data_IF_815117877926
#
_entry.id   IF_815117877926
#
_cell.length_a   1.000
_cell.length_b   1.000
_cell.length_c   1.000
_cell.angle_alpha   90.00
_cell.angle_beta   90.00
_cell.angle_gamma   90.00
#
_symmetry.space_group_name_H-M   'P 1'
#
loop_
_entity.id
_entity.type
_entity.pdbx_description
1 polymer ?
#
# COMPACT_ATOMS: atom_id res chain seq x y z
N UNK A 1 -28.49 -77.65 -19.09
CA UNK A 1 -28.96 -76.58 -18.84
C UNK A 1 -28.08 -75.40 -18.29
N UNK A 2 -26.87 -74.78 -18.94
CA UNK A 2 -26.24 -73.69 -18.61
C UNK A 2 -26.48 -72.11 -18.13
N UNK A 3 -26.86 -71.76 -16.73
CA UNK A 3 -27.46 -70.69 -16.65
C UNK A 3 -26.39 -69.73 -16.37
N UNK A 4 -26.16 -68.78 -17.51
CA UNK A 4 -25.32 -67.43 -17.68
C UNK A 4 -26.05 -66.66 -16.94
N UNK A 5 -24.85 -66.05 -15.79
CA UNK A 5 -25.31 -64.83 -14.70
C UNK A 5 -24.20 -64.05 -15.43
N UNK A 6 -25.32 -62.61 -15.73
CA UNK A 6 -24.97 -61.62 -16.24
C UNK A 6 -24.60 -60.39 -15.08
N UNK A 7 -23.36 -60.00 -14.89
CA UNK A 7 -23.36 -59.11 -13.70
C UNK A 7 -22.83 -57.87 -14.11
N UNK A 8 -23.85 -57.27 -13.84
CA UNK A 8 -23.69 -55.42 -14.44
C UNK A 8 -22.57 -54.98 -13.46
N UNK A 9 -21.80 -54.04 -14.12
CA UNK A 9 -20.66 -53.83 -12.81
C UNK A 9 -21.34 -52.03 -13.32
N UNK A 10 -21.58 -52.15 -12.10
CA UNK A 10 -22.11 -50.55 -12.18
C UNK A 10 -20.73 -49.45 -12.07
N UNK A 11 -20.49 -48.77 -12.87
CA UNK A 11 -19.21 -47.54 -12.76
C UNK A 11 -19.56 -46.36 -12.66
N UNK A 12 -19.34 -46.41 -11.15
CA UNK A 12 -19.74 -44.91 -10.32
C UNK A 12 -18.95 -43.96 -10.38
N UNK A 13 -18.78 -42.94 -11.98
CA UNK A 13 -18.40 -42.06 -11.85
C UNK A 13 -18.49 -41.16 -10.87
N UNK A 14 -17.75 -41.06 -9.71
CA UNK A 14 -17.79 -40.08 -8.41
C UNK A 14 -16.92 -38.70 -9.30
N UNK A 15 -17.63 -38.07 -9.78
CA UNK A 15 -17.44 -36.70 -10.26
C UNK A 15 -17.01 -35.63 -8.67
N UNK A 16 -15.42 -35.82 -8.81
CA UNK A 16 -14.92 -34.55 -7.41
C UNK A 16 -15.16 -33.35 -7.94
N UNK A 17 -16.50 -32.44 -8.00
CA UNK A 17 -16.36 -31.00 -8.04
C UNK A 17 -15.56 -31.00 -6.64
N UNK A 18 -14.08 -30.54 -7.15
CA UNK A 18 -13.58 -29.60 -6.36
C UNK A 18 -14.39 -28.17 -5.94
N UNK A 19 -14.61 -28.56 -5.25
CA UNK A 19 -15.41 -26.90 -4.73
C UNK A 19 -14.11 -25.44 -4.37
N UNK A 20 -14.00 -25.18 -5.73
CA UNK A 20 -13.21 -23.95 -6.12
C UNK A 20 -12.89 -23.13 -4.81
N UNK A 21 -11.98 -23.15 -4.24
CA UNK A 21 -11.41 -22.47 -3.70
C UNK A 21 -11.99 -21.23 -3.23
N UNK A 22 -12.27 -20.39 -1.87
CA UNK A 22 -13.42 -19.11 -2.01
C UNK A 22 -12.15 -18.17 -2.37
N UNK A 23 -12.57 -17.33 -3.59
CA UNK A 23 -11.77 -15.65 -3.53
C UNK A 23 -11.76 -15.04 -2.80
N UNK A 24 -11.10 -13.81 -2.29
CA UNK A 24 -11.11 -12.75 -1.61
C UNK A 24 -9.97 -11.86 -1.78
N UNK A 25 -10.24 -10.95 -2.46
CA UNK A 25 -9.30 -9.84 -2.85
C UNK A 25 -9.05 -8.92 -1.28
N UNK A 26 -8.08 -8.44 -0.85
CA UNK A 26 -7.59 -7.72 0.36
C UNK A 26 -7.36 -6.48 -0.44
N UNK A 27 -6.45 -6.35 -1.12
CA UNK A 27 -6.03 -5.24 -1.87
C UNK A 27 -5.59 -4.92 -3.20
N UNK A 28 -5.67 -4.09 -3.90
CA UNK A 28 -5.28 -3.84 -5.33
C UNK A 28 -4.52 -2.71 -5.17
N UNK A 29 -2.85 -2.74 -5.91
CA UNK A 29 -2.05 -1.56 -5.77
C UNK A 29 -2.10 -1.93 -7.26
N UNK A 30 -1.29 -0.27 -7.76
CA UNK A 30 -1.54 0.71 -7.05
C UNK A 30 -3.24 1.16 -6.78
N UNK A 31 -3.45 1.80 -5.63
CA UNK A 31 -5.04 1.80 -5.03
C UNK A 31 -5.95 2.85 -5.88
N UNK A 32 -5.79 3.65 -6.37
CA UNK A 32 -6.05 4.68 -7.61
C UNK A 32 -4.82 4.95 -9.19
N UNK A 33 -5.41 5.33 -10.12
CA UNK A 33 -4.49 5.60 -11.02
C UNK A 33 -5.39 6.62 -12.01
N UNK A 34 -3.60 7.42 -12.97
CA UNK A 34 -4.61 8.27 -13.73
C UNK A 34 -4.78 8.03 -15.19
N UNK A 35 -6.00 8.44 -16.29
CA UNK A 35 -6.13 8.63 -17.63
C UNK A 35 -5.29 9.35 -18.10
N UNK A 36 -5.11 9.30 -19.37
CA UNK A 36 -4.16 10.63 -20.25
C UNK A 36 -2.60 10.19 -20.09
N UNK A 37 -2.33 9.15 -19.66
CA UNK A 37 -0.42 9.41 -19.65
C UNK A 37 0.31 8.54 -20.75
N UNK A 38 1.28 9.14 -21.17
CA UNK A 38 1.68 8.70 -22.89
C UNK A 38 2.11 7.67 -22.55
N UNK A 39 2.55 6.61 -21.36
CA UNK A 39 2.22 5.22 -21.33
C UNK A 39 1.29 4.87 -21.05
N UNK A 40 -0.30 3.84 -21.75
CA UNK A 40 -1.37 4.15 -21.12
C UNK A 40 -1.17 2.24 -20.45
N UNK A 41 -0.50 1.76 -19.76
CA UNK A 41 -0.49 0.49 -19.38
C UNK A 41 -0.74 0.57 -18.25
N UNK A 42 -1.05 -0.18 -17.58
CA UNK A 42 -1.56 0.47 -16.08
C UNK A 42 -1.37 -1.18 -15.37
N UNK A 43 -0.21 -1.87 -14.81
CA UNK A 43 -0.05 -3.08 -14.06
C UNK A 43 -1.23 -2.68 -12.53
N UNK A 44 -1.73 -3.59 -12.33
CA UNK A 44 -2.59 -4.03 -11.14
C UNK A 44 -2.00 -5.11 -10.45
N UNK A 45 -1.37 -5.01 -8.56
CA UNK A 45 -0.71 -6.05 -7.84
C UNK A 45 -2.63 -6.42 -7.38
N UNK A 46 -3.36 -7.91 -7.53
CA UNK A 46 -4.33 -8.07 -6.57
C UNK A 46 -3.66 -8.94 -5.69
N UNK A 47 -3.92 -8.14 -4.54
CA UNK A 47 -3.51 -9.41 -3.31
C UNK A 47 -4.89 -9.83 -2.92
N UNK A 48 -5.19 -11.02 -2.16
CA UNK A 48 -5.72 -11.76 -1.59
C UNK A 48 -6.02 -13.43 -1.19
N UNK A 49 -6.80 -13.75 -0.85
CA UNK A 49 -7.04 -15.17 -0.50
C UNK A 49 -7.06 -15.78 -1.91
N UNK A 50 -6.25 -17.06 -2.50
CA UNK A 50 -6.68 -17.72 -3.85
C UNK A 50 -6.78 -16.79 -4.76
N UNK A 51 -6.21 -15.31 -5.19
CA UNK A 51 -6.45 -14.72 -6.12
C UNK A 51 -5.74 -15.40 -7.29
N UNK A 52 -4.68 -16.31 -7.09
CA UNK A 52 -4.03 -16.67 -8.43
C UNK A 52 -4.38 -16.93 -9.32
N UNK A 53 -5.69 -18.22 -9.44
CA UNK A 53 -5.86 -18.76 -10.36
C UNK A 53 -7.34 -17.88 -10.87
N UNK A 54 -8.11 -17.00 -10.61
CA UNK A 54 -9.27 -16.36 -10.25
C UNK A 54 -9.44 -15.67 -11.74
N UNK A 55 -10.61 -16.01 -12.58
CA UNK A 55 -10.80 -15.42 -13.43
C UNK A 55 -11.27 -14.02 -13.91
N UNK A 56 -10.25 -12.88 -14.47
CA UNK A 56 -10.51 -11.44 -14.18
C UNK A 56 -11.57 -10.76 -15.69
N UNK A 57 -12.37 -9.84 -15.13
CA UNK A 57 -12.48 -9.12 -15.83
C UNK A 57 -12.73 -7.89 -15.94
N UNK A 58 -12.69 -6.75 -16.61
CA UNK A 58 -13.44 -5.43 -16.32
C UNK A 58 -14.33 -5.06 -17.20
N UNK A 59 -15.22 -4.23 -16.48
CA UNK A 59 -16.12 -3.44 -17.26
C UNK A 59 -16.29 -2.06 -17.30
N UNK A 60 -15.47 -1.07 -18.33
CA UNK A 60 -15.33 0.03 -18.45
C UNK A 60 -15.06 0.33 -19.80
N UNK A 61 -15.69 1.43 -20.94
CA UNK A 61 -15.41 2.03 -21.72
C UNK A 61 -14.31 1.85 -21.81
N UNK A 62 -13.46 1.86 -23.04
CA UNK A 62 -11.96 1.94 -23.22
C UNK A 62 -11.25 1.34 -22.04
N UNK A 63 -11.57 0.18 -21.68
CA UNK A 63 -10.35 -0.33 -20.25
C UNK A 63 -10.24 -1.81 -21.43
N UNK A 64 -8.97 -2.64 -21.71
CA UNK A 64 -8.98 -3.86 -21.67
C UNK A 64 -8.16 -4.07 -20.61
N UNK A 65 -8.27 -5.87 -20.44
CA UNK A 65 -7.16 -6.44 -20.29
C UNK A 65 -5.97 -6.58 -21.39
N UNK A 66 -4.94 -6.27 -21.28
CA UNK A 66 -3.90 -6.82 -22.88
C UNK A 66 -3.15 -8.18 -21.70
N UNK A 67 -2.72 -8.36 -20.78
CA UNK A 67 -2.60 -10.08 -20.28
C UNK A 67 -2.37 -9.81 -18.38
N UNK A 68 -2.62 -10.97 -18.36
CA UNK A 68 -2.75 -11.50 -16.67
C UNK A 68 -1.20 -12.63 -16.68
N UNK A 69 -0.38 -12.19 -15.16
CA UNK A 69 0.44 -12.91 -14.85
C UNK A 69 0.28 -13.30 -13.62
N UNK A 70 0.78 -14.89 -13.54
CA UNK A 70 -0.03 -15.69 -12.06
C UNK A 70 1.32 -15.93 -11.62
N UNK A 71 1.57 -15.59 -10.45
CA UNK A 71 2.97 -15.82 -9.57
C UNK A 71 2.79 -16.93 -8.92
N UNK A 72 3.86 -17.23 -8.23
CA UNK A 72 4.01 -18.41 -7.84
C UNK A 72 3.33 -18.67 -6.57
N UNK A 73 2.71 -17.81 -5.43
CA UNK A 73 1.87 -17.44 -4.59
C UNK A 73 0.71 -17.59 -5.39
N UNK A 74 -0.18 -18.40 -3.86
CA UNK A 74 -1.41 -18.90 -4.90
C UNK A 74 -2.58 -17.24 -4.31
N UNK A 75 -1.83 -16.13 -3.37
CA UNK A 75 -2.20 -14.97 -2.91
C UNK A 75 -2.02 -13.67 -3.78
N UNK A 76 -1.21 -13.55 -4.86
CA UNK A 76 -1.14 -12.47 -5.86
C UNK A 76 -1.55 -12.70 -7.17
N UNK A 77 -1.65 -11.89 -7.81
CA UNK A 77 -2.14 -11.91 -9.42
C UNK A 77 -1.64 -10.26 -9.71
N UNK A 78 -0.84 -10.32 -11.04
CA UNK A 78 -0.79 -9.37 -11.70
C UNK A 78 -1.49 -9.11 -13.14
N UNK A 79 -2.36 -8.15 -13.51
CA UNK A 79 -3.28 -7.59 -14.47
C UNK A 79 -2.99 -6.64 -14.82
N UNK A 80 -2.30 -6.40 -16.41
CA UNK A 80 -1.87 -5.46 -16.93
C UNK A 80 -3.05 -4.87 -18.01
N UNK A 81 -3.25 -3.22 -17.60
CA UNK A 81 -4.31 -2.86 -18.54
C UNK A 81 -4.21 -1.96 -19.42
N UNK A 82 -5.12 -1.91 -20.48
CA UNK A 82 -4.41 -0.71 -21.13
C UNK A 82 -5.47 0.40 -21.41
N UNK A 83 -5.19 1.40 -20.88
CA UNK A 83 -6.19 2.74 -20.49
C UNK A 83 -6.42 3.96 -21.69
N UNK A 84 -5.84 3.15 -22.88
CA UNK A 84 -5.90 4.24 -24.23
C UNK A 84 -7.25 4.52 -24.46
N UNK A 85 -7.80 5.81 -24.60
CA UNK A 85 -8.66 6.38 -24.47
C UNK A 85 -9.86 6.97 -23.58
N UNK A 86 -9.61 6.03 -22.01
CA UNK A 86 -10.13 5.74 -21.19
C UNK A 86 -10.04 7.09 -20.40
N UNK A 87 -11.46 7.30 -19.84
CA UNK A 87 -12.21 8.14 -19.11
C UNK A 87 -11.66 8.25 -17.53
N UNK A 88 -11.68 9.58 -16.80
CA UNK A 88 -12.01 9.34 -15.12
C UNK A 88 -13.02 9.29 -15.31
N UNK A 89 -13.10 7.67 -13.48
CA UNK A 89 -14.64 7.63 -13.31
C UNK A 89 -14.26 6.45 -12.88
N UNK A 90 -15.35 5.53 -11.96
CA UNK A 90 -15.06 4.22 -11.09
C UNK A 90 -15.19 3.53 -12.04
N UNK A 91 -14.39 2.01 -12.19
CA UNK A 91 -14.20 0.75 -12.74
C UNK A 91 -14.73 -0.18 -11.85
N UNK A 92 -15.06 -1.55 -12.26
CA UNK A 92 -15.39 -2.88 -11.95
C UNK A 92 -14.80 -3.44 -12.38
N UNK A 93 -13.61 -4.15 -11.47
CA UNK A 93 -13.04 -5.28 -11.73
C UNK A 93 -13.42 -6.39 -10.73
N UNK A 94 -13.67 -7.38 -12.13
CA UNK A 94 -14.11 -8.72 -11.54
C UNK A 94 -13.05 -9.38 -11.50
N UNK A 95 -13.05 -10.03 -9.87
CA UNK A 95 -11.80 -11.41 -9.48
C UNK A 95 -12.19 -12.49 -9.25
N UNK A 96 -12.34 -13.48 -9.78
CA UNK A 96 -13.56 -14.28 -9.36
C UNK A 96 -14.87 -13.87 -9.29
N UNK A 97 -15.74 -14.46 -8.20
CA UNK A 97 -16.79 -13.70 -7.52
C UNK A 97 -16.66 -12.74 -6.80
N UNK A 98 -15.68 -12.02 -6.89
CA UNK A 98 -15.45 -10.35 -6.24
C UNK A 98 -15.56 -9.53 -6.92
N UNK A 99 -15.92 -8.37 -6.68
CA UNK A 99 -16.15 -6.78 -7.52
C UNK A 99 -15.53 -5.78 -6.76
N UNK A 100 -14.47 -5.58 -7.18
CA UNK A 100 -13.76 -4.44 -6.62
C UNK A 100 -13.82 -3.35 -7.23
N UNK A 101 -14.15 -1.81 -6.67
CA UNK A 101 -14.37 -0.76 -7.23
C UNK A 101 -12.79 0.01 -7.73
N UNK A 102 -12.67 0.40 -8.56
CA UNK A 102 -11.24 1.09 -8.89
C UNK A 102 -11.05 2.50 -9.65
N UNK A 103 -10.62 3.08 -8.71
CA UNK A 103 -10.96 4.80 -9.25
C UNK A 103 -9.99 5.01 -10.45
N UNK A 104 -10.59 5.77 -11.74
CA UNK A 104 -9.49 6.13 -12.48
C UNK A 104 -9.77 7.64 -12.46
N UNK A 105 -8.57 8.60 -11.91
CA UNK A 105 -8.39 10.00 -12.26
C UNK A 105 -8.06 10.97 -13.07
N UNK A 106 -8.39 11.82 -13.19
CA UNK A 106 -7.87 12.79 -14.16
C UNK A 106 -6.94 13.15 -13.59
N UNK A 107 -5.45 13.04 -14.51
CA UNK A 107 -4.11 13.61 -14.65
C UNK A 107 -4.48 15.41 -14.44
N UNK A 108 -4.05 16.07 -12.98
CA UNK A 108 -3.65 17.64 -13.13
C UNK A 108 -2.64 17.92 -14.11
N UNK A 109 -3.19 18.79 -15.49
CA UNK A 109 -1.97 19.45 -16.48
C UNK A 109 -2.00 20.77 -15.64
N UNK A 110 -2.34 21.79 -14.83
CA UNK A 110 -1.89 23.10 -14.62
C UNK A 110 -0.98 22.47 -13.95
N UNK A 111 0.42 23.30 -14.77
CA UNK A 111 1.60 23.64 -14.34
C UNK A 111 1.63 24.52 -12.67
N UNK A 112 0.98 25.34 -12.82
CA UNK A 112 1.50 26.18 -11.80
C UNK A 112 1.11 26.13 -10.24
N UNK A 113 0.31 24.60 -10.21
CA UNK A 113 0.43 24.39 -8.37
C UNK A 113 1.81 23.26 -7.75
N UNK A 114 2.52 23.21 -9.04
CA UNK A 114 3.71 22.42 -8.82
C UNK A 114 5.21 23.13 -8.50
N UNK A 115 5.46 23.53 -7.80
CA UNK A 115 6.95 24.35 -6.98
C UNK A 115 7.54 23.17 -6.65
N UNK A 116 8.66 23.84 -7.90
CA UNK A 116 9.92 23.45 -7.34
C UNK A 116 10.81 23.47 -5.82
N UNK A 117 12.33 23.49 -5.93
CA UNK A 117 12.62 23.53 -4.64
C UNK A 117 13.55 24.95 -5.50
N UNK A 118 14.11 25.99 -4.80
CA UNK A 118 15.14 27.21 -4.93
C UNK A 118 15.77 27.26 -4.15
N UNK A 119 16.99 28.23 -4.81
CA UNK A 119 17.45 28.24 -3.77
C UNK A 119 17.88 29.18 -2.71
N UNK A 120 16.13 29.61 -2.52
CA UNK A 120 15.72 30.59 -1.18
C UNK A 120 14.81 29.64 -0.42
N UNK A 121 14.69 28.22 -0.62
CA UNK A 121 14.56 27.30 0.72
C UNK A 121 15.35 26.66 1.57
N UNK A 122 14.92 26.44 2.41
CA UNK A 122 15.60 25.80 3.55
C UNK A 122 14.75 24.43 4.48
N UNK A 123 15.52 23.26 3.90
CA UNK A 123 15.59 22.17 3.90
C UNK A 123 15.51 22.00 5.84
N UNK A 124 14.71 21.48 6.00
CA UNK A 124 14.78 20.61 7.13
C UNK A 124 14.93 18.84 7.04
N UNK A 125 15.67 18.27 7.06
CA UNK A 125 15.59 16.87 7.24
C UNK A 125 15.02 16.21 8.52
N UNK A 126 14.01 15.31 8.73
CA UNK A 126 13.70 14.71 9.75
C UNK A 126 13.81 12.91 9.85
N UNK A 127 13.63 12.82 10.64
CA UNK A 127 13.53 11.16 11.00
C UNK A 127 12.28 11.10 11.91
N UNK A 128 11.47 10.91 11.43
CA UNK A 128 9.98 11.04 11.79
C UNK A 128 9.98 10.49 13.55
N UNK A 129 10.74 8.66 13.64
CA UNK A 129 10.84 8.22 14.75
C UNK A 129 11.30 9.23 16.04
N UNK A 130 12.18 10.19 15.53
CA UNK A 130 13.34 10.54 16.51
C UNK A 130 13.03 11.87 16.83
N UNK A 131 11.74 12.44 16.31
CA UNK A 131 10.95 14.02 16.72
C UNK A 131 9.75 13.92 17.61
N UNK A 132 8.87 13.87 17.34
CA UNK A 132 7.50 13.84 18.05
C UNK A 132 6.93 12.90 18.04
N UNK A 133 6.44 12.11 19.08
CA UNK A 133 5.25 11.32 19.38
C UNK A 133 3.73 11.84 19.69
N UNK A 134 2.95 11.86 19.07
CA UNK A 134 1.42 12.20 19.92
C UNK A 134 1.34 11.15 20.86
N UNK A 135 1.61 9.85 21.14
CA UNK A 135 1.25 9.09 21.91
C UNK A 135 0.60 8.09 21.82
N UNK A 136 -0.38 8.38 20.48
CA UNK A 136 -1.56 7.39 19.62
C UNK A 136 -0.90 6.13 19.41
N UNK A 137 0.77 5.55 18.85
CA UNK A 137 0.93 4.35 18.48
C UNK A 137 1.78 3.85 19.30
N UNK A 138 2.00 4.41 21.00
CA UNK A 138 3.06 4.15 21.67
C UNK A 138 2.37 3.64 22.96
N UNK A 139 0.70 3.78 22.85
CA UNK A 139 0.28 3.89 24.07
C UNK A 139 0.18 1.71 23.69
N UNK A 140 -0.12 1.64 25.05
CA UNK A 140 0.11 -0.15 25.52
C UNK A 140 -0.68 -0.77 24.60
N UNK A 141 -2.12 -0.50 24.44
CA UNK A 141 -2.90 -1.08 23.34
C UNK A 141 -2.82 -1.17 22.06
N UNK A 142 -2.37 0.23 21.16
CA UNK A 142 -2.06 0.46 20.18
C UNK A 142 -0.54 -0.16 19.93
N UNK A 143 0.06 0.02 20.99
CA UNK A 143 1.57 -1.10 20.48
C UNK A 143 1.24 -2.56 20.36
N UNK A 144 0.77 -3.18 21.25
CA UNK A 144 0.15 -4.53 21.27
C UNK A 144 -0.60 -4.71 20.05
N UNK A 145 -1.11 -4.31 19.38
CA UNK A 145 -2.16 -4.45 18.31
C UNK A 145 -1.39 -4.12 17.10
N UNK A 146 -0.38 -3.53 16.65
CA UNK A 146 0.89 -3.27 16.15
C UNK A 146 1.70 -4.54 16.20
N UNK A 147 2.18 -5.07 17.53
CA UNK A 147 2.75 -6.29 17.26
C UNK A 147 2.63 -7.47 17.36
N UNK A 148 0.72 -7.54 16.78
CA UNK A 148 0.45 -8.63 16.58
C UNK A 148 0.22 -8.87 15.01
N UNK A 149 0.72 -7.97 14.06
CA UNK A 149 0.46 -7.43 12.85
C UNK A 149 1.88 -6.92 11.78
N UNK A 150 2.88 -6.89 12.96
CA UNK A 150 3.75 -6.27 12.43
C UNK A 150 5.24 -7.06 13.20
N UNK A 151 5.95 -7.18 12.70
CA UNK A 151 7.69 -7.65 13.13
C UNK A 151 7.46 -6.70 14.88
N UNK A 152 8.41 -7.64 15.45
CA UNK A 152 8.14 -6.46 17.15
C UNK A 152 8.00 -5.34 17.01
N UNK A 153 7.31 -4.52 17.66
CA UNK A 153 7.42 -3.16 18.19
C UNK A 153 7.55 -2.94 19.08
N UNK A 154 8.83 -2.58 19.67
CA UNK A 154 9.42 -2.01 20.91
C UNK A 154 9.82 -0.59 20.99
N UNK A 155 9.42 -0.37 21.51
CA UNK A 155 9.95 1.66 21.77
C UNK A 155 10.50 1.72 23.32
N UNK A 156 11.60 2.00 23.22
CA UNK A 156 12.77 2.22 23.94
C UNK A 156 13.50 3.13 23.85
N UNK A 157 13.24 4.02 24.16
CA UNK A 157 14.11 5.58 24.39
C UNK A 157 15.51 5.83 24.80
N UNK A 158 16.20 5.00 25.44
CA UNK A 158 17.11 4.48 26.21
C UNK A 158 18.03 4.06 25.32
N UNK A 159 17.80 3.14 24.04
CA UNK A 159 18.22 2.26 23.30
C UNK A 159 18.71 2.87 21.88
N UNK A 160 19.27 3.67 21.44
CA UNK A 160 19.32 3.94 20.46
C UNK A 160 18.99 3.32 18.48
N UNK A 161 19.15 2.25 19.39
CA UNK A 161 19.10 1.12 17.85
C UNK A 161 17.51 0.21 17.68
N UNK A 162 16.78 1.22 18.84
CA UNK A 162 15.69 1.25 19.09
C UNK A 162 14.42 2.00 18.56
N UNK A 163 13.29 1.63 18.04
CA UNK A 163 12.05 2.93 18.20
C UNK A 163 11.69 3.60 19.00
N UNK A 164 12.38 5.01 18.94
CA UNK A 164 11.54 6.12 19.80
C UNK A 164 9.71 6.53 19.93
N UNK A 165 9.35 5.65 19.33
CA UNK A 165 7.88 6.24 18.75
C UNK A 165 7.68 7.38 18.54
N UNK A 166 8.20 8.70 18.00
CA UNK A 166 7.76 9.24 16.77
C UNK A 166 6.71 8.79 15.60
N UNK A 167 5.55 9.72 15.46
CA UNK A 167 4.83 9.44 14.03
C UNK A 167 4.46 11.06 13.90
N UNK A 168 3.20 10.49 12.67
CA UNK A 168 3.33 12.22 11.56
C UNK A 168 1.96 12.70 12.30
N UNK A 169 1.48 12.10 13.61
CA UNK A 169 0.74 13.22 14.19
C UNK A 169 1.55 13.98 15.22
N UNK A 170 2.27 13.96 15.99
CA UNK A 170 3.80 13.97 16.61
C UNK A 170 3.92 15.17 15.52
N UNK A 171 4.28 14.89 14.80
CA UNK A 171 5.23 16.10 13.65
C UNK A 171 3.96 17.27 13.16
N UNK A 172 2.69 16.70 13.12
CA UNK A 172 1.24 17.51 12.36
C UNK A 172 1.38 18.82 13.58
N UNK A 173 1.48 17.86 14.79
CA UNK A 173 1.15 19.18 15.74
C UNK A 173 2.56 19.90 16.27
N UNK A 174 3.37 19.76 15.83
CA UNK A 174 4.39 20.94 15.65
C UNK A 174 4.67 21.53 14.21
N UNK A 175 4.13 21.68 13.13
CA UNK A 175 4.11 22.45 12.10
C UNK A 175 4.97 23.85 12.22
N UNK A 176 4.05 24.34 13.57
CA UNK A 176 4.54 26.11 13.42
C UNK A 176 5.99 26.23 14.24
N UNK A 177 6.76 25.14 14.88
CA UNK A 177 7.94 25.45 15.37
C UNK A 177 8.70 25.31 13.93
N UNK A 178 8.08 24.68 12.95
CA UNK A 178 9.35 25.24 11.45
C UNK A 178 9.03 25.81 10.93
N UNK A 179 7.99 26.46 10.94
CA UNK A 179 7.73 27.94 10.59
C UNK A 179 8.65 29.12 11.26
N UNK A 180 8.58 29.23 12.81
CA UNK A 180 9.11 29.68 13.66
C UNK A 180 10.63 29.50 13.72
N UNK A 181 11.25 28.65 13.01
CA UNK A 181 12.72 28.10 12.70
C UNK A 181 12.49 28.63 11.10
N UNK A 182 12.16 29.17 10.23
CA UNK A 182 12.23 30.03 9.20
C UNK A 182 12.67 28.39 8.02
N UNK A 183 11.97 27.35 8.84
CA UNK A 183 12.10 26.28 7.36
C UNK A 183 11.02 26.30 6.57
N UNK A 184 11.22 25.72 5.33
CA UNK A 184 10.49 25.98 4.42
C UNK A 184 10.02 24.87 3.18
N UNK A 185 10.67 23.57 3.86
CA UNK A 185 10.56 22.20 3.29
C UNK A 185 11.18 21.31 4.70
N UNK A 186 10.28 20.11 4.20
CA UNK A 186 10.45 18.99 5.68
C UNK A 186 10.62 17.57 4.48
N UNK A 187 11.90 17.37 4.86
CA UNK A 187 12.17 16.05 4.31
C UNK A 187 12.46 15.22 5.02
N UNK A 188 11.24 13.84 5.15
CA UNK A 188 11.48 12.83 6.02
C UNK A 188 11.94 11.63 5.24
N UNK A 189 12.97 10.98 6.44
CA UNK A 189 13.40 9.74 5.95
C UNK A 189 12.08 8.96 5.21
N UNK A 190 12.43 7.44 5.49
CA UNK A 190 11.42 7.04 4.70
C UNK A 190 10.17 6.80 5.50
N UNK A 191 9.50 7.31 5.25
CA UNK A 191 7.57 6.47 6.30
C UNK A 191 7.11 5.45 5.31
N UNK A 192 7.44 4.75 4.37
CA UNK A 192 6.80 3.37 3.96
C UNK A 192 7.62 2.52 5.15
N UNK A 193 5.77 1.80 4.78
CA UNK A 193 6.29 0.10 5.50
C UNK A 193 8.28 -0.18 5.17
N UNK A 194 8.24 -0.38 6.30
CA UNK A 194 9.72 -1.10 6.96
C UNK A 194 9.73 -2.26 8.05
N UNK A 195 8.68 -3.55 7.01
CA UNK A 195 8.22 -4.49 8.16
C UNK A 195 9.17 -5.47 8.51
N UNK A 196 10.57 -5.07 8.06
CA UNK A 196 11.45 -6.07 8.22
C UNK A 196 12.33 -6.20 9.63
N UNK A 197 11.97 -7.72 10.05
CA UNK A 197 12.62 -8.46 11.24
C UNK A 197 13.61 -7.73 11.84
N UNK A 198 13.86 -7.44 13.61
CA UNK A 198 14.76 -7.15 13.47
C UNK A 198 16.65 -8.12 13.39
N UNK A 199 17.27 -7.26 13.07
CA UNK A 199 18.78 -8.35 13.06
C UNK A 199 18.84 -9.31 14.36
N UNK A 200 20.02 -9.52 14.46
CA UNK A 200 20.44 -11.02 15.47
C UNK A 200 20.82 -9.67 16.53
N UNK A 201 21.28 -8.53 16.38
CA UNK A 201 21.99 -7.63 17.11
C UNK A 201 20.93 -6.87 18.06
N UNK A 202 19.77 -6.97 17.65
CA UNK A 202 18.48 -6.41 18.49
C UNK A 202 17.92 -4.54 17.51
N UNK A 203 18.93 -4.93 16.52
CA UNK A 203 18.35 -3.25 15.94
C UNK A 203 16.71 -3.21 15.20
N UNK A 204 16.37 -2.04 15.42
CA UNK A 204 14.99 -2.35 14.28
C UNK A 204 15.42 -1.10 13.53
N UNK A 205 14.72 -1.42 12.73
CA UNK A 205 14.58 -0.46 11.49
C UNK A 205 14.01 1.42 11.37
N UNK A 206 14.12 1.63 12.33
CA UNK A 206 13.63 2.86 13.12
C UNK A 206 13.87 4.13 12.08
N UNK A 207 15.08 4.08 11.42
CA UNK A 207 15.04 4.99 10.13
C UNK A 207 14.58 4.90 8.60
N UNK A 208 13.74 4.11 8.26
CA UNK A 208 12.70 3.92 7.37
C UNK A 208 13.50 2.86 5.81
N UNK A 209 15.04 3.37 6.04
CA UNK A 209 15.66 2.81 4.90
C UNK A 209 15.55 1.03 5.21
N UNK A 210 14.55 0.65 4.67
CA UNK A 210 14.29 -0.58 4.52
C UNK A 210 12.72 -0.82 3.85
N UNK A 211 12.45 -0.33 3.35
CA UNK A 211 11.05 -0.29 2.38
C UNK A 211 10.58 -1.63 1.88
N UNK A 212 9.11 -2.39 3.24
CA UNK A 212 8.83 -3.65 2.59
C UNK A 212 7.68 -3.45 1.35
N UNK A 213 6.77 -2.47 1.81
CA UNK A 213 5.62 -1.94 0.92
C UNK A 213 5.63 -0.63 0.49
N UNK A 214 5.56 -0.24 -0.67
CA UNK A 214 5.83 0.89 -1.22
C UNK A 214 4.34 1.80 -1.21
N UNK A 215 3.40 0.84 -0.92
CA UNK A 215 1.93 1.78 -1.25
C UNK A 215 1.19 1.87 0.23
N UNK A 216 1.97 1.66 1.46
CA UNK A 216 1.36 1.89 2.40
C UNK A 216 2.31 2.40 3.63
N UNK A 217 2.04 3.60 4.39
CA UNK A 217 2.85 4.47 4.73
C UNK A 217 2.97 3.25 6.46
N UNK A 218 4.40 3.12 6.89
CA UNK A 218 4.65 2.87 8.05
C UNK A 218 3.34 2.16 9.23
N UNK A 219 2.57 1.41 9.29
CA UNK A 219 1.79 1.52 10.67
C UNK A 219 1.66 2.38 11.91
N UNK A 220 2.97 2.18 12.53
CA UNK A 220 4.08 2.42 13.47
C UNK A 220 3.91 3.82 13.76
N UNK A 221 4.53 4.65 12.36
CA UNK A 221 4.06 6.05 11.49
C UNK A 221 2.57 6.53 12.04
N UNK A 222 1.41 5.94 10.89
CA UNK A 222 0.63 6.35 10.69
C UNK A 222 0.17 5.36 10.10
N UNK A 223 -1.34 6.51 9.23
CA UNK A 223 -2.22 5.91 8.13
C UNK A 223 -1.46 6.77 6.41
N UNK A 224 -1.89 6.01 5.44
CA UNK A 224 -1.61 7.46 4.53
C UNK A 224 -2.78 8.10 4.32
N UNK A 225 -3.91 8.18 4.93
CA UNK A 225 -5.01 8.97 5.10
C UNK A 225 -3.58 10.24 6.38
N UNK A 226 -3.21 10.23 7.24
CA UNK A 226 -2.35 10.89 7.91
C UNK A 226 -1.61 11.67 7.21
N UNK A 227 -0.71 10.91 6.45
CA UNK A 227 -0.04 11.58 5.51
C UNK A 227 -0.17 12.62 4.66
N UNK A 228 -1.35 12.19 3.93
CA UNK A 228 -1.98 13.10 3.42
C UNK A 228 -2.55 14.90 3.89
N UNK A 229 -3.22 14.03 4.90
CA UNK A 229 -3.32 15.33 6.11
C UNK A 229 -2.33 16.30 6.66
N UNK A 230 -1.49 15.42 7.09
CA UNK A 230 0.07 16.41 7.46
C UNK A 230 0.66 17.05 6.10
N UNK A 231 0.51 16.72 4.55
CA UNK A 231 1.10 17.29 3.84
C UNK A 231 0.20 18.40 3.37
N UNK A 232 -1.32 18.63 3.51
CA UNK A 232 -2.02 19.43 3.10
C UNK A 232 -2.20 20.29 4.05
N UNK A 233 -1.85 20.12 5.44
CA UNK A 233 -1.39 21.34 6.73
C UNK A 233 -0.55 21.47 6.38
N UNK A 234 0.35 20.82 6.07
CA UNK A 234 2.08 21.61 5.92
C UNK A 234 2.14 22.95 4.82
N UNK A 235 1.66 22.46 3.29
CA UNK A 235 0.95 22.94 2.21
C UNK A 235 0.48 24.37 2.77
N UNK A 236 -0.55 24.27 4.02
CA UNK A 236 -1.33 25.66 4.31
C UNK A 236 -0.54 26.30 5.06
N UNK A 237 0.13 26.16 5.82
CA UNK A 237 1.48 26.90 6.25
C UNK A 237 2.97 27.34 5.60
N UNK A 238 2.67 26.82 4.08
CA UNK A 238 4.05 27.28 3.11
C UNK A 238 4.91 26.43 3.34
N UNK A 239 4.83 25.36 3.80
CA UNK A 239 5.78 24.13 3.88
C UNK A 239 5.89 23.40 3.24
N UNK A 240 6.79 23.08 2.35
CA UNK A 240 7.08 21.59 1.30
C UNK A 240 7.36 20.49 1.80
N UNK A 241 6.74 19.72 1.58
CA UNK A 241 7.33 18.51 1.85
C UNK A 241 7.83 17.26 0.34
N UNK A 242 9.13 16.96 1.39
CA UNK A 242 9.80 15.56 0.45
C UNK A 242 9.59 14.56 0.91
N UNK A 243 9.21 13.29 0.51
CA UNK A 243 9.17 12.08 0.79
C UNK A 243 9.97 11.35 0.24
N UNK A 244 10.81 10.89 0.96
CA UNK A 244 11.99 9.80 0.46
C UNK A 244 11.74 8.63 0.20
N UNK A 245 12.74 8.06 -0.77
CA UNK A 245 11.90 6.98 -1.69
C UNK A 245 13.32 6.48 -2.05
N UNK A 246 13.62 4.78 -1.05
CA UNK A 246 14.38 4.04 -2.00
C UNK A 246 14.27 3.01 -2.40
#
# INVERSE_FOLDING_TARGET
MKKTVLTFAFLSVVLLMSAAAKVKVTRIDPTDWYVGLKNPTLQLMVYGQNVRDAEVSVDYPNVRIDSIARLDSPNYLLVYLNLSGAQPGEMTLKVGSEKVKYQLKQREMSGDKREGFTNADVLYMLMPDRFASSGKYTEAKAAKKLSATLNKYVVDRKQPSLRHGGDLEGIRQHLDYFNELGVTALWFTPVLENNSPDNEAGYSTYHGYATTDYYRVDPRFGTNQEYRQLADEAHAKGLKIVMDMI
#
